data_IF_536967879323
#
_entry.id   IF_536967879323
#
_cell.length_a   1.000
_cell.length_b   1.000
_cell.length_c   1.000
_cell.angle_alpha   90.00
_cell.angle_beta   90.00
_cell.angle_gamma   90.00
#
_symmetry.space_group_name_H-M   'P 1'
#
loop_
_entity.id
_entity.type
_entity.pdbx_description
1 polymer ?
#
# COMPACT_ATOMS: atom_id res chain seq x y z
N UNK A 1 21.30 -17.94 49.73
CA UNK A 1 20.40 -18.12 48.45
C UNK A 1 20.47 -16.69 47.56
N UNK A 2 20.86 -16.24 46.67
CA UNK A 2 21.41 -15.19 46.33
C UNK A 2 20.94 -15.00 44.54
N UNK A 3 20.92 -16.08 44.12
CA UNK A 3 20.40 -16.28 42.75
C UNK A 3 19.23 -15.87 42.67
N UNK A 4 18.21 -16.35 43.37
CA UNK A 4 16.92 -15.87 43.15
C UNK A 4 16.36 -14.41 42.88
N UNK A 5 17.18 -13.98 43.94
CA UNK A 5 16.87 -11.91 44.07
C UNK A 5 17.73 -11.24 42.77
N UNK A 6 18.77 -12.02 42.19
CA UNK A 6 19.32 -11.70 41.01
C UNK A 6 18.09 -11.62 39.54
N UNK A 7 17.79 -13.22 39.74
CA UNK A 7 16.77 -13.58 39.18
C UNK A 7 15.39 -12.41 38.14
N UNK A 8 14.97 -12.45 39.61
CA UNK A 8 14.09 -11.36 40.10
C UNK A 8 14.09 -9.74 39.95
N UNK A 9 15.30 -9.49 40.08
CA UNK A 9 16.42 -8.32 39.24
C UNK A 9 16.11 -7.94 37.88
N UNK A 10 16.65 -9.11 37.37
CA UNK A 10 16.78 -8.94 36.03
C UNK A 10 15.67 -9.21 35.20
N UNK A 11 14.23 -10.31 35.57
CA UNK A 11 12.87 -9.95 35.13
C UNK A 11 12.22 -8.31 35.60
N UNK A 12 12.17 -8.05 36.18
CA UNK A 12 12.04 -6.48 36.33
C UNK A 12 12.85 -5.36 35.51
N UNK A 13 14.10 -6.02 34.90
CA UNK A 13 14.32 -4.72 33.70
C UNK A 13 13.92 -5.13 32.74
N UNK A 14 14.25 -6.60 32.13
CA UNK A 14 13.61 -7.40 31.04
C UNK A 14 12.31 -6.97 30.49
N UNK A 15 11.29 -7.89 31.40
CA UNK A 15 10.35 -7.18 31.15
C UNK A 15 9.74 -5.83 30.52
N UNK A 16 9.67 -5.20 31.22
CA UNK A 16 9.18 -3.69 30.69
C UNK A 16 9.70 -3.48 29.48
N UNK A 17 11.55 -3.67 29.11
CA UNK A 17 11.90 -3.43 27.75
C UNK A 17 10.95 -3.93 26.87
N UNK A 18 11.18 -5.38 26.95
CA UNK A 18 10.20 -6.29 25.94
C UNK A 18 8.95 -5.59 25.35
N UNK A 19 8.33 -5.07 26.78
CA UNK A 19 6.82 -4.60 26.51
C UNK A 19 7.07 -3.19 25.64
N UNK A 20 7.86 -2.60 26.06
CA UNK A 20 7.98 -1.11 25.07
C UNK A 20 8.42 -1.30 23.89
N UNK A 21 9.57 -2.49 23.25
CA UNK A 21 9.79 -2.45 21.95
C UNK A 21 8.56 -3.03 21.21
N UNK A 22 7.45 -4.13 22.05
CA UNK A 22 6.43 -4.60 21.44
C UNK A 22 5.55 -3.60 21.07
N UNK A 23 5.37 -3.06 22.09
CA UNK A 23 4.05 -1.34 21.44
C UNK A 23 4.91 -0.43 20.34
N UNK A 24 6.15 -0.38 20.40
CA UNK A 24 7.13 0.30 19.18
C UNK A 24 6.93 -0.27 18.30
N UNK A 25 6.94 -2.07 17.79
CA UNK A 25 6.30 -2.19 16.96
C UNK A 25 5.18 -2.20 16.25
N UNK A 26 4.03 -2.01 17.43
CA UNK A 26 2.57 -2.52 17.30
C UNK A 26 2.08 -0.71 16.62
N UNK A 27 2.98 -0.03 17.20
CA UNK A 27 2.62 1.41 17.09
C UNK A 27 3.54 1.80 15.47
N UNK A 28 4.73 1.14 14.95
CA UNK A 28 4.94 1.41 13.62
C UNK A 28 3.72 0.48 12.79
N UNK A 29 3.44 -0.65 12.95
CA UNK A 29 2.41 -1.61 12.09
C UNK A 29 1.26 -0.79 11.90
N UNK A 30 0.61 0.52 12.70
CA UNK A 30 -0.40 1.34 12.74
C UNK A 30 -0.28 2.39 11.99
N UNK A 31 0.87 2.58 11.88
CA UNK A 31 1.06 3.74 10.79
C UNK A 31 -0.18 3.77 9.79
N UNK A 32 -1.42 4.58 9.38
CA UNK A 32 -2.35 4.77 8.48
C UNK A 32 -1.34 4.49 6.95
N UNK A 33 -1.69 3.27 6.14
CA UNK A 33 -1.23 3.62 4.94
C UNK A 33 -1.72 4.58 3.92
N UNK A 34 -0.86 5.29 3.68
CA UNK A 34 -1.51 6.79 3.48
C UNK A 34 -1.28 6.67 1.42
N UNK A 35 -2.41 6.87 0.71
CA UNK A 35 -2.46 7.10 -0.59
C UNK A 35 -2.23 8.39 -1.09
N UNK A 36 -0.70 8.59 -1.51
CA UNK A 36 -0.33 10.01 -2.05
C UNK A 36 -1.12 10.49 -3.49
N UNK A 37 -1.52 11.75 -3.49
CA UNK A 37 -1.83 12.09 -4.85
C UNK A 37 -1.18 12.37 -5.52
N UNK A 38 -0.12 13.02 -5.62
CA UNK A 38 0.91 13.14 -6.29
C UNK A 38 2.14 12.40 -6.22
N UNK A 39 2.43 11.94 -7.50
CA UNK A 39 3.77 10.51 -6.76
C UNK A 39 4.91 11.43 -8.29
N UNK A 40 6.23 11.71 -8.13
CA UNK A 40 6.96 12.11 -8.48
C UNK A 40 8.06 10.94 -7.85
N UNK A 41 8.72 9.70 -8.63
CA UNK A 41 10.00 9.03 -7.97
C UNK A 41 10.46 7.66 -8.87
N UNK A 42 11.00 6.99 -8.37
CA UNK A 42 11.06 6.01 -9.51
C UNK A 42 9.96 5.08 -9.53
N UNK A 43 9.85 4.12 -10.63
CA UNK A 43 8.70 3.18 -11.18
C UNK A 43 8.67 2.06 -9.85
N UNK A 44 9.80 1.17 -9.14
CA UNK A 44 8.98 0.84 -8.33
C UNK A 44 8.21 1.60 -6.75
N UNK A 45 9.07 2.21 -6.73
CA UNK A 45 8.04 3.32 -5.21
C UNK A 45 6.56 4.17 -5.53
N UNK A 46 6.51 4.08 -7.47
CA UNK A 46 5.16 4.18 -7.82
C UNK A 46 4.34 3.17 -7.63
N UNK A 47 4.85 2.05 -8.01
CA UNK A 47 4.30 0.81 -7.81
C UNK A 47 3.74 0.00 -6.11
N UNK A 48 4.55 0.39 -5.41
CA UNK A 48 4.21 -0.23 -4.07
C UNK A 48 3.09 0.75 -3.57
N UNK A 49 3.04 2.14 -3.86
CA UNK A 49 1.74 3.24 -3.26
C UNK A 49 0.97 2.89 -3.77
N UNK A 50 1.04 2.06 -5.62
CA UNK A 50 -0.49 1.82 -6.25
C UNK A 50 -1.28 0.78 -5.41
N UNK A 51 -0.48 -0.36 -5.22
CA UNK A 51 -0.51 -1.37 -4.47
C UNK A 51 -1.15 -0.89 -3.06
N UNK A 52 -0.81 -0.13 -2.48
CA UNK A 52 -0.86 0.48 -0.96
C UNK A 52 -2.35 0.94 -1.07
N UNK A 53 -2.76 2.16 -1.87
CA UNK A 53 -3.69 2.54 -2.34
C UNK A 53 -4.91 1.54 -2.82
N UNK A 54 -4.73 0.50 -3.66
CA UNK A 54 -5.68 0.09 -3.65
C UNK A 54 -6.47 -1.33 -2.60
N UNK A 55 -5.13 -1.35 -2.25
CA UNK A 55 -5.27 -2.16 -0.57
C UNK A 55 -6.29 -1.46 0.17
N UNK A 56 -6.24 -0.01 0.82
CA UNK A 56 -6.93 0.84 1.28
C UNK A 56 -8.29 1.08 0.91
N UNK A 57 -8.24 1.47 -0.88
CA UNK A 57 -9.61 1.28 -1.67
C UNK A 57 -10.23 0.42 -1.05
N UNK A 58 -9.99 -1.23 -1.09
CA UNK A 58 -10.35 -2.42 -1.01
C UNK A 58 -10.49 -2.35 0.58
N UNK A 59 -9.70 -1.97 1.45
CA UNK A 59 -10.27 -1.95 2.88
C UNK A 59 -11.39 -1.27 3.07
N UNK A 60 -11.74 0.34 2.52
CA UNK A 60 -12.46 1.23 3.07
C UNK A 60 -14.16 0.75 2.55
N UNK A 61 -14.06 -0.66 1.68
CA UNK A 61 -15.52 -1.01 0.99
C UNK A 61 -15.49 -2.55 1.37
N UNK A 62 -14.97 -2.68 3.13
CA UNK A 62 -15.30 -3.53 3.79
C UNK A 62 -14.74 -5.23 3.14
N UNK A 63 -13.42 -4.88 2.58
CA UNK A 63 -12.95 -5.87 1.74
C UNK A 63 -13.99 -6.92 0.71
N UNK A 64 -14.75 -5.98 -0.23
CA UNK A 64 -15.18 -6.52 -1.40
C UNK A 64 -16.78 -7.00 -0.58
N UNK A 65 -17.29 -6.40 0.49
CA UNK A 65 -18.77 -6.55 0.70
C UNK A 65 -19.76 -5.82 0.56
N UNK A 66 -18.82 -4.14 0.06
CA UNK A 66 -19.90 -3.18 -0.18
C UNK A 66 -20.50 -3.40 -1.92
N UNK A 67 -21.46 -3.04 -2.30
CA UNK A 67 -22.15 -2.93 -3.27
C UNK A 67 -22.24 -2.03 -4.26
N UNK A 68 -21.66 -0.68 -4.04
CA UNK A 68 -21.24 0.48 -4.96
C UNK A 68 -20.27 0.33 -5.49
N UNK A 69 -20.17 1.56 -6.16
CA UNK A 69 -18.71 1.55 -7.41
C UNK A 69 -18.59 2.91 -6.91
N UNK A 70 -17.31 3.08 -6.76
CA UNK A 70 -16.44 4.32 -6.12
C UNK A 70 -15.47 4.82 -6.71
N UNK A 71 -15.62 5.57 -6.50
CA UNK A 71 -13.59 5.88 -7.25
C UNK A 71 -12.69 6.98 -5.97
N UNK A 72 -12.15 5.86 -5.43
CA UNK A 72 -11.08 6.13 -4.09
C UNK A 72 -10.47 6.96 -4.14
N UNK A 73 -9.41 6.86 -5.22
CA UNK A 73 -8.44 7.89 -5.65
C UNK A 73 -8.00 8.04 -6.98
N UNK A 74 -7.30 9.23 -7.40
CA UNK A 74 -7.00 9.65 -8.53
C UNK A 74 -5.63 10.37 -8.10
N UNK A 75 -4.76 9.69 -8.69
CA UNK A 75 -3.66 9.88 -8.74
C UNK A 75 -2.42 10.54 -9.60
N UNK A 76 -2.34 11.25 -9.26
CA UNK A 76 -0.91 11.77 -10.68
C UNK A 76 0.39 11.56 -10.40
N UNK A 77 0.87 10.84 -11.54
CA UNK A 77 1.80 9.85 -11.35
C UNK A 77 3.15 10.41 -12.42
N UNK A 78 4.30 10.47 -12.20
CA UNK A 78 5.34 11.18 -13.01
C UNK A 78 6.34 10.13 -12.49
N UNK A 79 6.86 9.01 -13.04
CA UNK A 79 8.33 7.97 -12.93
C UNK A 79 9.44 9.07 -13.98
N UNK A 80 10.06 9.27 -12.73
CA UNK A 80 11.39 9.92 -13.01
C UNK A 80 12.58 9.46 -13.84
N UNK A 81 12.80 7.56 -13.72
CA UNK A 81 14.07 7.10 -13.92
C UNK A 81 13.55 6.24 -15.01
N UNK A 82 13.19 4.89 -14.94
CA UNK A 82 12.17 4.23 -15.47
C UNK A 82 10.61 4.21 -15.97
N UNK A 83 10.30 3.59 -17.32
CA UNK A 83 9.52 3.20 -17.64
C UNK A 83 8.68 2.17 -16.43
N UNK A 84 7.15 2.60 -16.29
CA UNK A 84 6.41 1.20 -15.27
C UNK A 84 5.82 0.38 -16.33
N UNK A 85 6.41 -0.88 -17.04
CA UNK A 85 5.95 -1.62 -17.42
C UNK A 85 5.02 -2.66 -17.02
N UNK A 86 4.55 -3.39 -18.46
CA UNK A 86 3.24 -3.99 -18.56
C UNK A 86 3.69 -5.06 -17.50
N UNK A 87 4.87 -5.71 -17.27
CA UNK A 87 5.95 -7.09 -16.54
C UNK A 87 5.54 -6.86 -15.08
N UNK A 88 5.77 -5.70 -14.85
CA UNK A 88 5.54 -5.12 -13.00
C UNK A 88 4.29 -4.68 -12.60
N UNK A 89 3.35 -4.47 -13.69
CA UNK A 89 2.21 -4.29 -13.37
C UNK A 89 1.41 -5.57 -13.08
N UNK A 90 1.65 -6.46 -14.09
CA UNK A 90 1.59 -7.88 -14.24
C UNK A 90 1.72 -8.70 -12.67
N UNK A 91 2.71 -8.36 -12.04
CA UNK A 91 3.26 -9.32 -10.92
C UNK A 91 2.55 -8.75 -9.74
N UNK A 92 2.28 -7.07 -9.69
CA UNK A 92 1.63 -6.29 -8.51
C UNK A 92 -0.61 -7.28 -8.58
N UNK A 93 -0.62 -7.26 -10.09
CA UNK A 93 -2.08 -8.10 -10.26
C UNK A 93 -1.92 -9.68 -9.81
N UNK A 94 -1.20 -10.34 -9.88
CA UNK A 94 -0.72 -11.36 -9.34
C UNK A 94 -0.62 -11.87 -7.88
N UNK A 95 -0.02 -10.55 -7.01
CA UNK A 95 0.13 -10.71 -5.76
C UNK A 95 -1.30 -10.05 -5.47
N UNK A 96 -2.23 -9.40 -5.63
CA UNK A 96 -3.00 -8.75 -5.11
C UNK A 96 -4.36 -9.11 -6.02
N UNK A 97 -4.80 -10.42 -5.79
CA UNK A 97 -6.78 -11.41 -6.47
C UNK A 97 -6.99 -10.36 -6.93
N UNK A 98 -7.91 -9.57 -5.78
CA UNK A 98 -8.95 -8.63 -5.78
C UNK A 98 -8.74 -7.05 -7.14
N UNK A 99 -7.35 -7.19 -7.68
CA UNK A 99 -6.83 -5.97 -8.51
C UNK A 99 -6.90 -6.27 -10.22
N UNK A 100 -7.15 -5.72 -10.54
CA UNK A 100 -7.70 -5.42 -12.19
C UNK A 100 -6.94 -3.99 -12.46
N UNK A 101 -5.62 -4.06 -13.55
CA UNK A 101 -5.06 -2.96 -14.29
C UNK A 101 -5.56 -3.50 -15.74
N UNK A 102 -6.23 -1.68 -15.70
CA UNK A 102 -6.48 -1.40 -17.38
C UNK A 102 -5.81 -0.83 -18.21
N UNK A 103 -4.32 -0.87 -18.18
CA UNK A 103 -3.65 0.33 -18.73
C UNK A 103 -2.22 -1.07 -18.93
N UNK A 104 -1.52 -0.57 -19.92
CA UNK A 104 -0.06 -1.38 -20.46
C UNK A 104 1.30 -0.09 -19.50
N UNK A 105 2.14 0.38 -20.11
CA UNK A 105 2.74 1.32 -19.58
C UNK A 105 3.06 2.63 -19.30
N UNK A 106 3.27 3.25 -18.64
CA UNK A 106 3.54 4.33 -18.10
C UNK A 106 5.34 4.75 -18.22
N UNK A 107 5.46 5.35 -19.25
CA UNK A 107 6.64 5.93 -19.93
C UNK A 107 7.31 7.16 -19.02
N UNK A 108 8.39 6.83 -18.41
CA UNK A 108 9.56 8.03 -17.69
C UNK A 108 9.02 9.34 -18.48
N UNK A 109 9.05 10.41 -17.59
CA UNK A 109 8.92 11.97 -17.86
C UNK A 109 7.54 12.11 -18.05
N UNK A 110 6.83 11.55 -18.09
CA UNK A 110 5.21 11.66 -18.86
C UNK A 110 4.75 11.58 -17.75
N UNK A 111 3.59 12.01 -17.51
CA UNK A 111 3.11 12.99 -16.32
C UNK A 111 0.91 11.69 -17.05
N UNK A 112 0.62 10.90 -15.71
CA UNK A 112 -0.27 10.38 -16.20
C UNK A 112 -1.34 10.73 -14.86
N UNK A 113 -2.50 10.62 -14.93
CA UNK A 113 -3.35 10.33 -13.79
C UNK A 113 -4.02 8.92 -13.95
N UNK A 114 -3.88 8.11 -12.69
CA UNK A 114 -4.15 6.76 -12.59
C UNK A 114 -5.13 6.90 -11.65
N UNK A 115 -6.49 6.58 -11.84
CA UNK A 115 -7.68 6.47 -11.32
C UNK A 115 -8.03 5.13 -10.76
N UNK A 116 -7.90 4.83 -9.35
CA UNK A 116 -8.03 3.60 -8.39
C UNK A 116 -10.07 3.63 -7.83
N UNK A 117 -10.39 2.46 -8.57
CA UNK A 117 -11.86 2.66 -8.37
C UNK A 117 -12.12 1.07 -8.12
N UNK A 118 -13.16 0.84 -7.02
CA UNK A 118 -13.76 0.02 -6.53
C UNK A 118 -15.21 -0.89 -7.28
N UNK A 119 -15.23 -1.68 -7.83
CA UNK A 119 -16.37 -2.17 -8.09
C UNK A 119 -16.80 -3.40 -7.48
N UNK A 120 -18.02 -2.77 -6.97
CA UNK A 120 -18.90 -4.04 -5.67
C UNK A 120 -19.21 -4.81 -6.82
N UNK A 121 -19.45 -4.86 -8.07
CA UNK A 121 -20.58 -5.99 -8.24
C UNK A 121 -19.75 -6.92 -8.68
N UNK A 122 -18.26 -6.56 -9.43
CA UNK A 122 -17.11 -7.85 -9.99
C UNK A 122 -16.30 -7.67 -8.53
N UNK A 123 -16.50 -6.82 -7.11
CA UNK A 123 -15.74 -7.05 -6.27
C UNK A 123 -14.05 -7.21 -6.44
N UNK A 124 -13.79 -6.24 -7.25
CA UNK A 124 -12.54 -5.70 -7.66
C UNK A 124 -11.79 -4.65 -7.52
N UNK A 125 -10.97 -4.11 -7.50
CA UNK A 125 -10.36 -2.80 -7.60
C UNK A 125 -9.84 -2.56 -8.90
N UNK A 126 -10.12 -1.66 -9.73
CA UNK A 126 -9.44 -1.32 -10.89
C UNK A 126 -9.19 0.04 -11.16
N UNK A 127 -7.94 -0.58 -11.73
CA UNK A 127 -7.28 1.20 -12.01
C UNK A 127 -6.62 1.19 -13.34
N UNK A 128 -7.05 2.65 -13.72
CA UNK A 128 -6.92 3.47 -14.90
C UNK A 128 -5.99 4.56 -15.11
N UNK A 129 -5.56 4.45 -16.35
CA UNK A 129 -4.30 5.18 -16.38
C UNK A 129 -4.73 6.24 -17.90
N UNK A 130 -4.61 7.73 -17.42
CA UNK A 130 -4.97 8.60 -18.74
C UNK A 130 -3.26 9.50 -18.88
N UNK A 131 -2.90 9.60 -20.03
CA UNK A 131 -2.19 10.98 -19.87
C UNK A 131 -2.42 12.64 -19.79
N UNK A 132 -1.83 13.24 -18.77
CA UNK A 132 -2.25 14.29 -18.52
C UNK A 132 -0.99 15.03 -19.15
N UNK A 133 -2.16 16.25 -20.71
CA UNK A 133 -1.00 16.90 -21.30
C UNK A 133 -0.67 18.19 -20.59
#
# INVERSE_FOLDING_TARGET
>A
MPVEKNVVGLMLIVVPIFTVMILIIISWQSIPKKCFIDQKAEADMIIENLASCSDLCWGEHDSGSDSIIDDCFAINVLSTENDITSDQLNELKTKKTFMKINFNDIPAGKKYQVKIRYDGFDKEVELFAEEII
#
